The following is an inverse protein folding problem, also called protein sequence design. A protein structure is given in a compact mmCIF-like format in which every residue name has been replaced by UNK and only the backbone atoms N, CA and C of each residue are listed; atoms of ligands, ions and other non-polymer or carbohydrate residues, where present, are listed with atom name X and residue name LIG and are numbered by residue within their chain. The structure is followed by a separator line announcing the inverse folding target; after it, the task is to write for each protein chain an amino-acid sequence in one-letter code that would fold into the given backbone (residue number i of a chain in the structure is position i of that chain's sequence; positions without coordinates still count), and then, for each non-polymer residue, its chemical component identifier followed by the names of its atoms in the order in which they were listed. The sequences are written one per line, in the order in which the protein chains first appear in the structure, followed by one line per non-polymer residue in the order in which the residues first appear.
data_IF_341455695336
#
_entry.id   IF_341455695336
#
_cell.length_a   1.000
_cell.length_b   1.000
_cell.length_c   1.000
_cell.angle_alpha   90.00
_cell.angle_beta   90.00
_cell.angle_gamma   90.00
#
_symmetry.space_group_name_H-M   'P 1'
#
loop_
_entity.id
_entity.type
_entity.pdbx_description
1 polymer ?
#
# COMPACT_ATOMS: atom_id res chain seq x y z
N UNK A 1 59.47 -8.68 -1.79
CA UNK A 1 58.48 -8.79 -1.85
C UNK A 1 57.16 -7.00 -3.26
N UNK A 2 57.01 -8.02 -4.16
CA UNK A 2 56.76 -6.27 -5.62
C UNK A 2 56.09 -5.45 -5.53
N UNK A 3 56.13 -4.60 -5.37
CA UNK A 3 55.45 -3.54 -4.58
C UNK A 3 54.38 -3.09 -5.77
N UNK A 4 54.27 -3.61 -6.57
CA UNK A 4 52.87 -3.53 -7.80
C UNK A 4 52.02 -4.73 -6.97
N UNK A 5 52.54 -5.97 -6.52
CA UNK A 5 51.38 -6.61 -5.97
C UNK A 5 50.58 -6.51 -4.68
N UNK A 6 51.63 -5.76 -3.97
CA UNK A 6 51.24 -5.09 -2.80
C UNK A 6 49.77 -3.84 -2.65
N UNK A 7 50.36 -2.94 -4.02
CA UNK A 7 49.10 -1.99 -4.27
C UNK A 7 47.80 -2.23 -5.05
N UNK A 8 47.95 -3.78 -5.76
CA UNK A 8 47.11 -4.53 -6.47
C UNK A 8 46.01 -5.07 -5.43
N UNK A 9 46.77 -5.96 -4.14
CA UNK A 9 46.06 -6.51 -3.25
C UNK A 9 45.57 -5.20 -2.44
N UNK A 10 46.03 -4.23 -1.99
CA UNK A 10 45.24 -3.19 -1.45
C UNK A 10 43.94 -2.84 -2.23
N UNK A 11 44.24 -2.33 -3.16
CA UNK A 11 42.90 -1.92 -4.07
C UNK A 11 41.42 -2.48 -4.15
N UNK A 12 41.72 -3.96 -4.21
CA UNK A 12 40.84 -5.25 -3.77
C UNK A 12 40.35 -5.62 -2.19
N UNK A 13 41.39 -5.47 -1.29
CA UNK A 13 40.92 -5.34 0.28
C UNK A 13 40.03 -3.49 0.28
N UNK A 14 40.18 -2.90 -0.50
CA UNK A 14 39.23 -1.65 -0.46
C UNK A 14 37.93 -1.72 -0.92
N UNK A 15 37.92 -2.59 -2.27
CA UNK A 15 36.82 -2.65 -2.97
C UNK A 15 35.64 -3.48 -1.97
N UNK A 16 36.26 -4.52 -1.56
CA UNK A 16 35.52 -5.42 -0.99
C UNK A 16 34.79 -4.58 0.43
N UNK A 17 35.87 -4.05 1.09
CA UNK A 17 35.01 -3.05 2.28
C UNK A 17 34.03 -2.19 1.97
N UNK A 18 34.27 -1.57 0.63
CA UNK A 18 33.21 -0.77 -0.46
C UNK A 18 31.78 -1.66 -0.59
N UNK A 19 31.99 -2.80 -1.35
CA UNK A 19 31.20 -3.56 -1.35
C UNK A 19 30.43 -4.10 -0.31
N UNK A 20 30.96 -4.55 0.94
CA UNK A 20 30.55 -5.13 2.35
C UNK A 20 29.24 -3.76 2.72
N UNK A 21 30.06 -2.77 3.06
CA UNK A 21 29.65 -1.47 4.22
C UNK A 21 27.87 -1.10 3.06
N UNK A 22 27.96 -1.27 1.67
CA UNK A 22 27.27 -0.86 0.98
C UNK A 22 25.91 -1.72 1.49
N UNK A 23 26.05 -2.93 1.27
CA UNK A 23 24.89 -4.24 1.90
C UNK A 23 24.85 -3.71 3.35
N UNK A 24 25.39 -3.75 4.03
CA UNK A 24 25.70 -3.16 5.41
C UNK A 24 24.66 -2.06 5.80
N UNK A 25 24.91 -1.06 5.35
CA UNK A 25 24.17 0.28 4.99
C UNK A 25 22.38 0.23 4.09
N UNK A 26 22.07 -0.86 3.11
CA UNK A 26 21.29 -1.20 3.01
C UNK A 26 20.26 -2.03 3.98
N UNK A 27 20.70 -2.72 4.48
CA UNK A 27 20.40 -3.77 5.83
C UNK A 27 20.04 -2.68 6.98
N UNK A 28 21.23 -1.95 7.64
CA UNK A 28 20.64 -0.95 8.27
C UNK A 28 19.37 -0.04 7.94
N UNK A 29 19.34 0.50 6.64
CA UNK A 29 18.54 1.32 6.43
C UNK A 29 17.02 0.68 6.20
N UNK A 30 17.06 -0.39 5.71
CA UNK A 30 15.58 -1.41 5.87
C UNK A 30 15.31 -1.84 7.31
N UNK A 31 16.11 -2.12 8.07
CA UNK A 31 15.48 -2.18 9.56
C UNK A 31 14.89 -0.95 10.05
N UNK A 32 15.73 0.33 10.26
CA UNK A 32 15.31 1.46 10.76
C UNK A 32 13.96 2.05 9.74
N UNK A 33 13.81 1.90 8.54
CA UNK A 33 12.36 2.01 7.95
C UNK A 33 11.44 1.23 8.19
N UNK A 34 11.43 -0.56 8.65
CA UNK A 34 10.73 -1.43 9.12
C UNK A 34 10.01 -0.78 10.24
N UNK A 35 11.56 -0.45 11.42
CA UNK A 35 11.09 0.09 13.05
C UNK A 35 9.98 1.28 12.59
N UNK A 36 10.25 2.21 11.52
CA UNK A 36 8.88 3.32 11.45
C UNK A 36 7.74 2.95 11.41
N UNK A 37 7.91 1.91 10.29
CA UNK A 37 6.74 1.46 9.89
C UNK A 37 5.84 0.62 10.96
N UNK A 38 6.11 -0.09 11.67
CA UNK A 38 5.76 -0.60 12.96
C UNK A 38 5.40 0.26 13.70
N UNK A 39 5.30 1.01 14.16
CA UNK A 39 4.72 2.33 14.97
C UNK A 39 3.12 2.84 14.47
N UNK A 40 2.93 2.66 12.67
CA UNK A 40 1.48 2.62 12.65
C UNK A 40 0.57 1.08 12.34
N UNK A 41 1.55 -0.17 13.03
CA UNK A 41 1.09 -1.42 12.75
C UNK A 41 0.08 -2.07 13.83
N UNK A 42 -1.11 -2.41 13.48
CA UNK A 42 -2.40 -3.13 13.93
C UNK A 42 -1.60 -2.85 15.45
N UNK A 43 -0.87 -3.96 15.81
CA UNK A 43 -0.38 -4.32 17.62
C UNK A 43 -0.13 -2.88 18.33
N UNK A 44 -0.08 -2.10 17.40
CA UNK A 44 0.08 -0.31 18.29
C UNK A 44 -1.28 0.68 18.03
N UNK A 45 -2.16 -0.05 17.44
CA UNK A 45 -3.51 0.92 17.20
C UNK A 45 -4.34 1.14 18.45
N UNK A 46 -4.79 2.09 18.67
CA UNK A 46 -5.56 2.71 19.99
C UNK A 46 -6.87 1.64 19.84
N UNK A 47 -7.41 1.41 18.55
CA UNK A 47 -8.46 0.48 18.47
C UNK A 47 -8.54 -1.20 18.15
N UNK A 48 -7.13 -1.25 18.65
CA UNK A 48 -6.96 -3.14 18.24
C UNK A 48 -7.87 -3.89 18.59
N UNK A 49 -8.58 -3.53 20.10
CA UNK A 49 -8.96 -4.25 20.68
C UNK A 49 -10.41 -4.50 20.20
N UNK A 50 -11.12 -3.37 19.71
CA UNK A 50 -12.39 -3.34 19.00
C UNK A 50 -13.00 -4.02 17.56
N UNK A 51 -11.77 -3.83 16.79
CA UNK A 51 -11.05 -4.57 15.58
C UNK A 51 -10.77 -5.81 15.50
N UNK A 52 -10.12 -6.16 16.49
CA UNK A 52 -9.40 -7.50 16.79
C UNK A 52 -10.93 -8.35 17.24
N UNK A 53 -11.89 -7.30 17.89
CA UNK A 53 -13.01 -8.63 17.93
C UNK A 53 -14.22 -8.91 17.22
N UNK A 54 -14.16 -7.52 15.96
CA UNK A 54 -14.80 -7.97 14.35
C UNK A 54 -13.52 -9.24 13.69
N UNK A 55 -12.72 -9.29 14.04
CA UNK A 55 -11.77 -10.17 13.38
C UNK A 55 -12.21 -11.59 14.03
N UNK A 56 -12.14 -11.53 14.99
CA UNK A 56 -12.41 -12.71 15.89
C UNK A 56 -14.29 -13.51 15.38
N UNK A 57 -14.68 -12.16 15.13
CA UNK A 57 -16.38 -13.07 14.98
C UNK A 57 -16.77 -12.88 13.55
N UNK A 58 -16.62 -12.35 13.09
CA UNK A 58 -17.21 -11.74 11.66
C UNK A 58 -15.83 -12.65 10.32
N UNK A 59 -14.82 -12.20 10.68
CA UNK A 59 -14.23 -12.85 9.76
C UNK A 59 -14.64 -14.28 9.76
N UNK A 60 -14.47 -15.13 10.08
CA UNK A 60 -15.18 -16.43 9.87
C UNK A 60 -16.07 -16.55 8.76
N UNK A 61 -16.80 -15.29 8.62
CA UNK A 61 -18.44 -16.00 7.90
C UNK A 61 -17.66 -14.97 6.52
N UNK A 62 -16.69 -13.85 6.49
CA UNK A 62 -15.87 -13.81 5.54
C UNK A 62 -15.33 -14.55 4.44
N UNK A 63 -14.53 -15.59 5.45
CA UNK A 63 -13.75 -16.74 4.49
C UNK A 63 -14.72 -17.72 4.04
N UNK A 64 -15.58 -18.20 4.47
CA UNK A 64 -16.92 -19.24 4.25
C UNK A 64 -17.57 -18.46 3.28
N UNK A 65 -17.77 -17.11 3.14
CA UNK A 65 -17.82 -16.40 1.52
C UNK A 65 -17.26 -16.58 0.82
N UNK A 66 -15.81 -16.07 0.78
CA UNK A 66 -15.12 -16.33 -0.07
C UNK A 66 -14.80 -17.65 -0.80
N UNK A 67 -14.79 -18.97 0.48
CA UNK A 67 -14.70 -20.06 0.02
C UNK A 67 -16.07 -20.67 -0.68
N UNK A 68 -17.33 -20.39 -0.49
CA UNK A 68 -18.48 -20.88 -1.76
C UNK A 68 -18.54 -20.21 -2.64
N UNK A 69 -18.42 -18.80 -2.77
CA UNK A 69 -18.11 -17.55 -4.10
C UNK A 69 -16.80 -17.03 -4.34
N UNK A 70 -16.78 -18.16 -5.69
CA UNK A 70 -15.53 -17.78 -6.50
C UNK A 70 -15.24 -15.70 -6.91
N UNK A 71 -16.66 -15.48 -7.12
CA UNK A 71 -16.68 -13.98 -7.62
C UNK A 71 -15.64 -13.05 -6.78
N UNK A 72 -15.67 -13.48 -5.18
CA UNK A 72 -14.94 -13.00 -4.41
C UNK A 72 -13.57 -12.93 -4.70
N UNK A 73 -13.02 -13.83 -5.38
CA UNK A 73 -11.47 -14.31 -5.51
C UNK A 73 -10.74 -13.36 -6.56
N UNK A 74 -9.99 -12.83 -7.07
CA UNK A 74 -9.44 -12.19 -8.21
C UNK A 74 -9.39 -12.73 -9.35
N UNK A 75 -9.86 -11.86 -10.27
CA UNK A 75 -9.82 -12.90 -11.72
C UNK A 75 -8.83 -14.06 -12.29
N UNK A 76 -7.45 -14.31 -11.91
CA UNK A 76 -6.69 -14.95 -12.20
C UNK A 76 -7.16 -16.34 -11.75
N UNK A 77 -7.64 -16.19 -10.10
CA UNK A 77 -7.78 -17.26 -9.46
C UNK A 77 -9.11 -18.54 -9.10
N UNK A 78 -9.94 -17.90 -10.26
CA UNK A 78 -11.61 -18.30 -10.20
C UNK A 78 -11.24 -19.03 -11.13
N UNK A 79 -10.72 -19.34 -11.55
CA UNK A 79 -10.18 -20.83 -12.89
C UNK A 79 -10.21 -21.82 -12.44
N UNK A 80 -9.33 -22.16 -10.81
CA UNK A 80 -9.25 -23.08 -9.98
C UNK A 80 -9.61 -22.14 -8.73
N UNK A 81 -10.93 -22.60 -8.10
CA UNK A 81 -11.05 -21.83 -6.49
C UNK A 81 -10.50 -22.61 -5.88
N UNK A 82 -10.62 -24.00 -6.06
CA UNK A 82 -10.11 -25.17 -5.15
C UNK A 82 -7.93 -24.73 -4.76
N UNK A 83 -7.50 -24.28 -5.44
CA UNK A 83 -6.31 -24.04 -4.71
C UNK A 83 -5.90 -23.12 -4.24
N UNK A 84 -6.79 -21.83 -3.95
CA UNK A 84 -7.14 -20.70 -3.28
C UNK A 84 -7.85 -20.44 -1.95
N UNK A 85 -8.10 -21.47 -1.27
CA UNK A 85 -9.10 -21.54 -0.46
C UNK A 85 -8.68 -20.81 0.63
N UNK A 86 -9.22 -19.86 1.47
CA UNK A 86 -8.62 -19.28 2.13
C UNK A 86 -8.68 -19.82 4.05
N UNK A 87 -7.39 -19.84 4.81
CA UNK A 87 -7.49 -20.54 5.55
C UNK A 87 -7.05 -19.46 6.77
N UNK A 88 -6.44 -18.48 6.67
CA UNK A 88 -5.96 -17.33 7.59
C UNK A 88 -6.01 -15.70 7.17
N UNK A 89 -5.65 -15.32 8.56
CA UNK A 89 -5.54 -13.64 8.07
C UNK A 89 -4.27 -13.47 7.95
N UNK A 90 -3.46 -11.95 7.04
CA UNK A 90 -2.70 -11.04 6.75
C UNK A 90 -2.26 -10.46 7.97
N UNK A 91 -1.52 -9.51 7.82
CA UNK A 91 -1.29 -7.88 8.86
C UNK A 91 -2.44 -6.86 8.15
N UNK A 92 -2.85 -6.49 8.88
CA UNK A 92 -4.35 -5.34 9.01
C UNK A 92 -2.97 -4.27 8.69
N UNK A 93 -3.75 -3.21 7.72
CA UNK A 93 -3.22 -2.46 7.45
C UNK A 93 -4.18 -1.00 7.33
N UNK A 94 -3.59 0.20 7.58
CA UNK A 94 -4.77 1.62 7.77
C UNK A 94 -4.93 1.71 6.14
N UNK A 95 -5.82 2.07 6.44
CA UNK A 95 -6.26 3.00 4.00
C UNK A 95 -7.04 4.01 4.67
N UNK A 96 -6.47 5.25 4.57
CA UNK A 96 -6.84 7.02 4.15
C UNK A 96 -7.33 6.92 3.20
N UNK A 97 -8.72 7.52 3.03
CA UNK A 97 -9.73 7.86 1.91
C UNK A 97 -9.58 9.27 1.42
N UNK A 98 -9.66 9.94 0.33
CA UNK A 98 -10.16 11.51 0.01
C UNK A 98 -11.26 10.57 -0.53
N UNK A 99 -12.46 12.16 -0.57
CA UNK A 99 -13.57 12.35 -1.01
C UNK A 99 -13.63 12.30 -2.35
N UNK A 100 -14.82 12.50 -3.56
CA UNK A 100 -14.90 13.09 -4.82
C UNK A 100 -14.35 14.06 -5.40
N UNK A 101 -14.45 14.92 -4.05
CA UNK A 101 -13.91 16.22 -4.80
C UNK A 101 -12.13 16.92 -4.47
N UNK A 102 -11.75 15.64 -4.36
CA UNK A 102 -10.18 15.31 -4.30
C UNK A 102 -9.40 16.80 -5.07
N UNK A 103 -9.76 16.66 -6.37
CA UNK A 103 -9.16 17.09 -7.41
C UNK A 103 -9.51 19.26 -7.08
N UNK A 104 -10.27 19.56 -6.92
CA UNK A 104 -11.13 20.90 -5.81
C UNK A 104 -9.83 20.96 -5.15
N UNK A 105 -10.28 20.36 -4.17
CA UNK A 105 -9.56 20.32 -2.99
C UNK A 105 -7.75 20.75 -3.04
N UNK A 106 -7.18 20.13 -3.87
CA UNK A 106 -5.93 19.84 -4.16
C UNK A 106 -5.47 20.97 -4.76
N UNK A 107 -6.98 21.56 -6.17
CA UNK A 107 -5.87 22.66 -6.92
C UNK A 107 -6.44 23.87 -5.69
N UNK A 108 -7.16 23.85 -4.64
CA UNK A 108 -7.20 25.04 -3.81
C UNK A 108 -5.82 25.21 -2.57
N UNK A 109 -5.38 23.92 -2.52
CA UNK A 109 -4.77 23.69 -1.06
C UNK A 109 -3.03 23.32 -1.61
N UNK A 110 -3.17 23.21 -2.88
CA UNK A 110 -1.85 22.64 -3.45
C UNK A 110 -0.83 21.91 -2.40
N UNK A 111 -1.68 21.08 -1.34
CA UNK A 111 -0.62 20.23 -0.42
C UNK A 111 -1.79 18.77 -0.97
N UNK A 112 -1.32 17.36 -1.10
CA UNK A 112 -2.02 16.05 -1.02
C UNK A 112 -2.96 16.14 -0.14
N UNK A 113 -1.96 15.77 0.98
CA UNK A 113 -1.84 15.60 2.68
C UNK A 113 -3.78 16.37 3.17
N UNK A 114 -3.81 16.99 2.85
CA UNK A 114 -5.09 18.06 3.10
C UNK A 114 -6.10 17.87 2.50
N UNK A 115 -6.07 17.16 1.15
CA UNK A 115 -7.51 16.15 0.65
C UNK A 115 -8.02 14.87 1.61
N UNK A 116 -6.80 14.18 2.18
CA UNK A 116 -6.92 13.09 2.66
C UNK A 116 -8.01 13.41 3.95
N UNK A 117 -9.14 12.56 4.10
CA UNK A 117 -9.94 12.22 5.13
C UNK A 117 -9.35 11.69 6.53
N UNK A 118 -9.48 12.54 7.78
CA UNK A 118 -8.99 12.21 8.84
C UNK A 118 -9.03 11.02 9.01
N UNK A 119 -10.45 9.90 8.54
CA UNK A 119 -10.91 8.64 9.06
C UNK A 119 -10.20 7.74 7.91
N UNK A 120 -10.42 6.56 8.69
CA UNK A 120 -9.25 5.31 7.86
C UNK A 120 -10.20 4.05 7.88
N UNK A 121 -9.62 2.94 7.16
CA UNK A 121 -10.21 1.36 7.13
C UNK A 121 -8.87 0.63 7.38
N UNK A 122 -9.34 -0.04 8.21
CA UNK A 122 -8.34 -1.36 8.24
C UNK A 122 -8.69 -2.34 6.78
N UNK A 123 -7.51 -2.22 6.07
CA UNK A 123 -7.60 -3.72 5.05
C UNK A 123 -6.92 -4.72 5.53
N UNK A 124 -7.72 -6.11 5.50
CA UNK A 124 -7.05 -7.20 5.85
C UNK A 124 -6.82 -8.30 4.86
N UNK A 125 -5.66 -8.94 4.50
CA UNK A 125 -5.22 -9.63 3.81
C UNK A 125 -5.79 -11.10 4.19
N UNK A 126 -6.64 -11.92 3.02
CA UNK A 126 -6.89 -13.09 3.67
C UNK A 126 -6.00 -14.07 2.85
N UNK A 127 -5.40 -14.86 3.22
CA UNK A 127 -4.43 -15.85 3.26
C UNK A 127 -4.77 -17.37 3.12
N UNK A 128 -4.14 -17.79 1.86
CA UNK A 128 -4.15 -19.41 1.95
C UNK A 128 -3.20 -20.30 2.96
N UNK A 129 -3.54 -21.49 2.66
CA UNK A 129 -2.10 -22.33 3.46
C UNK A 129 -0.73 -22.44 3.01
N UNK A 130 -0.70 -21.34 2.02
CA UNK A 130 0.87 -21.02 0.92
C UNK A 130 1.09 -19.58 2.00
N UNK A 131 0.48 -18.79 2.25
CA UNK A 131 0.68 -17.65 2.83
C UNK A 131 0.32 -16.77 1.87
N UNK A 132 -0.21 -17.04 0.62
CA UNK A 132 -0.37 -15.75 -0.59
C UNK A 132 -1.86 -15.44 -0.41
N UNK A 133 -1.91 -14.30 -0.66
CA UNK A 133 -3.01 -13.01 -0.56
C UNK A 133 -4.26 -13.85 -1.62
N UNK A 134 -5.06 -14.31 -1.51
CA UNK A 134 -6.63 -14.89 -2.24
C UNK A 134 -7.79 -13.73 -2.39
N UNK A 135 -7.58 -13.30 -1.23
CA UNK A 135 -8.89 -11.90 -1.18
C UNK A 135 -8.23 -10.63 -0.03
N UNK A 136 -9.47 -9.97 0.18
CA UNK A 136 -9.37 -8.69 1.31
C UNK A 136 -10.36 -8.77 1.76
N UNK A 137 -11.06 -8.52 2.95
CA UNK A 137 -11.72 -7.65 3.83
C UNK A 137 -11.61 -5.84 4.39
N UNK A 138 -12.20 -4.73 4.52
CA UNK A 138 -11.77 -4.41 4.99
C UNK A 138 -12.57 -4.13 6.27
N UNK A 139 -12.20 -3.59 7.46
CA UNK A 139 -12.92 -3.12 8.89
C UNK A 139 -13.06 -1.69 9.01
N UNK A 140 -13.95 -1.04 9.16
CA UNK A 140 -14.17 0.26 9.32
C UNK A 140 -15.43 0.92 10.41
N UNK A 141 -14.81 1.69 10.76
CA UNK A 141 -15.46 2.70 11.74
C UNK A 141 -17.30 2.94 11.53
N UNK A 142 -18.25 2.80 11.88
CA UNK A 142 -19.51 2.91 11.52
C UNK A 142 -20.21 3.50 12.67
N UNK A 143 -20.77 5.02 12.66
CA UNK A 143 -21.11 5.05 14.41
C UNK A 143 -20.78 4.95 15.46
N UNK A 144 -19.76 4.87 15.56
CA UNK A 144 -18.42 4.50 17.15
C UNK A 144 -18.84 3.15 17.08
N UNK A 145 -18.87 1.92 16.14
CA UNK A 145 -18.93 0.38 16.03
C UNK A 145 -17.62 -0.19 15.00
N UNK A 146 -16.87 -0.37 15.10
CA UNK A 146 -16.14 -1.11 14.35
C UNK A 146 -16.91 -2.43 13.51
N UNK A 147 -16.97 -2.44 12.44
CA UNK A 147 -17.91 -3.60 11.35
C UNK A 147 -17.11 -3.89 9.89
N UNK A 148 -17.17 -5.35 9.53
CA UNK A 148 -16.82 -5.91 8.31
C UNK A 148 -17.25 -5.19 7.27
N UNK A 149 -16.71 -4.48 6.28
CA UNK A 149 -17.04 -3.35 5.35
C UNK A 149 -17.03 -4.71 3.72
N UNK A 150 -16.48 -3.77 2.94
CA UNK A 150 -16.55 -4.98 1.76
C UNK A 150 -15.47 -6.21 2.03
N UNK A 151 -15.80 -6.97 1.08
CA UNK A 151 -14.88 -8.32 1.05
C UNK A 151 -14.86 -8.58 -0.39
N UNK A 152 -13.77 -8.91 -0.58
CA UNK A 152 -13.19 -9.33 -2.01
C UNK A 152 -12.20 -7.85 -2.46
N UNK A 153 -11.17 -8.49 -3.52
CA UNK A 153 -9.92 -7.82 -3.50
C UNK A 153 -10.39 -6.47 -4.72
N UNK A 154 -10.42 -5.67 -4.71
CA UNK A 154 -10.86 -4.59 -5.33
C UNK A 154 -9.24 -4.05 -6.17
N UNK A 155 -8.02 -4.93 -5.68
CA UNK A 155 -6.72 -4.41 -5.86
C UNK A 155 -6.11 -5.76 -6.11
N UNK A 156 -4.78 -6.24 -7.05
CA UNK A 156 -4.46 -7.09 -7.23
C UNK A 156 -3.86 -7.57 -6.08
N UNK A 157 -3.61 -9.13 -5.84
CA UNK A 157 -3.32 -9.41 -4.44
C UNK A 157 -1.56 -9.00 -4.12
N UNK A 158 -0.97 -9.47 -5.21
CA UNK A 158 0.49 -8.19 -5.05
C UNK A 158 0.62 -7.38 -4.46
N UNK A 159 -0.41 -6.12 -4.44
CA UNK A 159 -0.80 -4.89 -4.04
C UNK A 159 -1.01 -4.88 -2.47
N UNK A 160 -2.07 -5.57 -2.25
CA UNK A 160 -2.44 -6.34 -1.17
C UNK A 160 -1.19 -6.72 -0.13
N UNK A 161 -0.33 -7.80 -0.97
CA UNK A 161 0.76 -8.11 0.02
C UNK A 161 1.91 -7.29 0.04
N UNK A 162 2.11 -6.45 -1.02
CA UNK A 162 3.21 -5.56 -0.72
C UNK A 162 2.40 -4.25 0.56
N UNK A 163 1.33 -3.95 0.42
CA UNK A 163 0.80 -2.91 1.41
C UNK A 163 1.15 -3.55 3.01
N UNK A 164 0.87 -4.95 3.18
CA UNK A 164 0.82 -5.50 4.72
C UNK A 164 2.11 -5.86 4.98
N UNK A 165 3.26 -5.89 4.12
CA UNK A 165 4.31 -6.15 4.35
C UNK A 165 5.56 -5.18 4.93
N UNK A 166 5.96 -4.46 6.11
CA UNK A 166 6.48 -3.50 6.02
C UNK A 166 7.78 -4.17 5.20
N UNK A 167 8.59 -5.09 5.09
CA UNK A 167 9.69 -5.64 4.43
C UNK A 167 9.91 -5.24 3.35
N UNK A 168 8.59 -5.08 2.33
CA UNK A 168 8.29 -4.92 1.06
C UNK A 168 8.26 -3.68 0.60
N UNK A 169 7.71 -2.74 1.46
CA UNK A 169 7.35 -1.69 1.80
C UNK A 169 8.82 -0.68 1.87
N UNK A 170 9.55 -1.17 2.93
CA UNK A 170 11.12 -0.77 3.27
C UNK A 170 12.02 -1.17 2.02
N UNK A 171 11.77 -2.02 1.24
CA UNK A 171 12.25 -2.42 -0.15
C UNK A 171 12.14 -1.46 -0.80
N UNK A 172 10.63 -0.95 -1.23
CA UNK A 172 10.59 -0.34 -2.30
C UNK A 172 10.93 1.30 -2.43
N UNK A 173 10.86 1.59 -0.85
CA UNK A 173 10.99 2.83 -0.62
C UNK A 173 12.92 3.45 -0.95
N UNK A 174 13.29 2.25 -0.58
CA UNK A 174 14.95 1.97 -0.60
C UNK A 174 15.42 2.22 -2.09
N UNK A 175 14.45 1.50 -2.55
CA UNK A 175 14.88 1.02 -4.74
C UNK A 175 14.69 2.64 -4.98
N UNK A 176 14.05 3.17 -4.27
CA UNK A 176 13.88 4.66 -4.77
C UNK A 176 14.07 5.57 -4.21
N UNK A 177 15.03 5.55 -3.45
CA UNK A 177 16.01 6.84 -2.93
C UNK A 177 15.11 7.81 -1.58
N UNK A 178 13.99 6.81 -0.80
CA UNK A 178 12.97 8.19 -0.20
C UNK A 178 12.75 6.96 1.57
N UNK A 179 14.33 7.07 1.73
CA UNK A 179 14.38 6.66 3.07
C UNK A 179 14.02 7.21 4.21
N UNK A 180 14.34 8.54 3.97
CA UNK A 180 14.01 9.57 4.78
C UNK A 180 12.52 10.53 4.73
N UNK A 181 11.66 10.22 5.57
CA UNK A 181 10.06 10.41 5.20
C UNK A 181 9.73 10.97 6.85
N UNK A 182 8.92 11.69 7.09
CA UNK A 182 8.09 12.06 8.75
C UNK A 182 6.90 11.22 8.36
N UNK A 183 6.31 11.07 7.59
CA UNK A 183 4.52 10.55 7.04
C UNK A 183 4.92 9.27 6.12
N UNK A 184 3.72 8.35 6.44
CA UNK A 184 3.85 7.56 5.35
C UNK A 184 2.56 7.06 5.69
N UNK A 185 1.69 6.76 4.26
CA UNK A 185 0.20 6.54 4.26
C UNK A 185 -0.39 5.39 3.37
N UNK A 186 -1.00 4.43 3.90
CA UNK A 186 -1.64 3.68 2.68
C UNK A 186 -2.81 4.47 2.37
N UNK A 187 -3.01 4.34 0.81
CA UNK A 187 -4.41 5.82 0.55
C UNK A 187 -4.89 5.41 -0.20
N UNK A 188 -6.12 5.79 -0.36
CA UNK A 188 -7.58 4.65 -1.40
C UNK A 188 -8.02 6.13 -2.27
N UNK A 189 -7.39 6.60 -3.53
CA UNK A 189 -8.35 7.88 -3.80
C UNK A 189 -8.50 7.54 -5.53
N UNK A 190 -9.74 7.51 -5.77
CA UNK A 190 -10.35 7.60 -6.91
C UNK A 190 -9.55 6.45 -8.07
N UNK A 191 -10.38 5.22 -7.54
CA UNK A 191 -10.29 3.93 -8.03
C UNK A 191 -8.73 3.68 -7.99
N UNK A 192 -7.79 4.16 -6.91
CA UNK A 192 -6.30 3.74 -6.92
C UNK A 192 -6.13 3.55 -5.50
N UNK A 193 -5.62 2.23 -5.52
CA UNK A 193 -4.72 2.48 -4.29
C UNK A 193 -3.11 3.26 -3.74
N UNK A 194 -2.70 3.66 -3.50
CA UNK A 194 -1.21 4.02 -3.56
C UNK A 194 -0.89 3.86 -1.76
N UNK A 195 0.94 4.28 -1.93
CA UNK A 195 1.75 4.47 -0.48
C UNK A 195 1.46 6.62 -0.86
N UNK A 196 1.54 7.27 -0.32
CA UNK A 196 1.78 8.35 0.15
C UNK A 196 2.74 8.41 0.81
N UNK A 197 3.91 9.52 0.53
CA UNK A 197 4.95 9.70 1.33
C UNK A 197 5.14 11.44 1.60
N UNK A 198 5.60 11.60 2.90
CA UNK A 198 6.20 13.29 2.98
C UNK A 198 7.45 13.02 3.46
N UNK A 199 8.29 13.40 2.96
CA UNK A 199 9.60 13.54 3.03
C UNK A 199 10.26 14.27 4.14
N UNK A 200 11.50 14.45 4.73
CA UNK A 200 11.61 15.73 5.91
C UNK A 200 11.77 16.46 5.49
N UNK A 201 11.86 17.21 4.32
CA UNK A 201 11.89 18.38 3.39
C UNK A 201 10.54 19.00 3.30
N UNK A 202 9.45 18.15 3.12
CA UNK A 202 8.24 18.50 2.78
C UNK A 202 7.47 18.24 1.65
N UNK A 203 8.30 17.66 0.96
CA UNK A 203 8.19 17.41 -0.37
C UNK A 203 7.32 15.92 -0.35
N UNK A 204 5.97 16.04 -1.39
CA UNK A 204 5.18 15.26 -0.82
C UNK A 204 5.07 14.35 -2.33
N UNK A 205 5.12 13.10 -2.29
CA UNK A 205 5.31 11.68 -3.17
C UNK A 205 4.46 10.55 -3.62
N UNK A 206 3.97 9.89 -4.63
CA UNK A 206 2.47 9.34 -4.48
C UNK A 206 3.27 7.82 -5.17
N UNK A 207 2.93 6.39 -5.22
CA UNK A 207 3.85 5.31 -5.58
C UNK A 207 2.25 4.91 -5.66
N UNK A 208 1.81 4.86 -6.89
CA UNK A 208 0.25 4.56 -6.99
C UNK A 208 0.27 2.69 -7.58
N UNK A 209 -0.69 2.17 -7.16
CA UNK A 209 -0.74 0.62 -6.90
C UNK A 209 -2.76 0.36 -7.08
N UNK A 210 -2.84 0.97 -8.94
CA UNK A 210 -4.54 0.30 -9.03
C UNK A 210 -4.20 -0.76 -9.52
N UNK A 211 -6.03 -1.26 -10.01
CA UNK A 211 -6.16 -2.27 -10.55
C UNK A 211 -6.62 -1.73 -12.17
N UNK A 212 -6.65 -0.54 -11.99
CA UNK A 212 -6.94 -0.01 -13.31
C UNK A 212 -6.10 1.38 -13.89
N UNK A 213 -4.89 1.04 -14.06
CA UNK A 213 -4.28 2.37 -14.18
C UNK A 213 -4.52 3.04 -15.19
N UNK A 214 -5.01 2.27 -16.12
CA UNK A 214 -5.77 3.48 -17.78
C UNK A 214 -6.36 4.09 -17.15
N UNK A 215 -7.63 4.31 -16.03
CA UNK A 215 -8.20 5.19 -15.27
C UNK A 215 -7.50 6.45 -14.73
N UNK A 216 -6.47 5.79 -14.59
CA UNK A 216 -5.57 7.24 -13.62
C UNK A 216 -4.46 7.94 -14.83
N UNK A 217 -3.94 6.88 -15.05
CA UNK A 217 -2.95 6.87 -16.56
C UNK A 217 -1.75 7.35 -15.55
N UNK A 218 -1.61 6.46 -14.69
CA UNK A 218 -0.13 6.40 -13.67
C UNK A 218 0.51 5.22 -13.89
N UNK A 219 1.42 5.10 -13.94
CA UNK A 219 2.02 3.66 -13.67
C UNK A 219 2.23 2.84 -12.54
N UNK A 220 1.73 1.74 -12.27
CA UNK A 220 2.17 1.18 -11.41
C UNK A 220 3.63 1.39 -10.30
N UNK A 221 3.48 1.30 -8.64
CA UNK A 221 4.77 1.50 -8.55
C UNK A 221 6.12 2.84 -9.03
N UNK A 222 5.53 3.32 -9.78
CA UNK A 222 6.67 4.28 -10.43
C UNK A 222 6.53 5.74 -9.23
N UNK A 223 7.41 5.89 -8.78
CA UNK A 223 7.26 7.16 -7.91
C UNK A 223 6.80 8.40 -9.05
N UNK A 224 6.31 9.70 -8.40
CA UNK A 224 5.96 10.71 -8.66
C UNK A 224 5.61 11.64 -7.27
N UNK A 225 6.23 12.77 -7.70
CA UNK A 225 5.34 13.92 -7.35
C UNK A 225 3.91 14.31 -6.87
N UNK A 226 3.60 14.18 -6.01
CA UNK A 226 1.97 14.62 -5.48
C UNK A 226 1.52 15.75 -6.67
N UNK A 227 2.55 17.09 -6.91
CA UNK A 227 2.07 17.43 -8.35
C UNK A 227 1.89 16.71 -9.40
N UNK A 228 3.02 16.23 -9.85
CA UNK A 228 3.28 15.21 -11.39
C UNK A 228 1.82 14.41 -11.03
N UNK A 229 1.41 13.38 -9.86
CA UNK A 229 0.63 13.15 -10.07
C UNK A 229 -0.89 13.39 -10.13
N UNK A 230 -1.40 14.44 -9.65
CA UNK A 230 -2.13 14.88 -9.41
C UNK A 230 -2.79 15.64 -10.67
N UNK A 231 -1.46 16.50 -11.51
CA UNK A 231 -1.64 16.69 -13.00
C UNK A 231 -2.25 15.56 -13.67
N UNK A 232 -1.59 14.33 -14.02
CA UNK A 232 -2.22 12.93 -14.50
C UNK A 232 -3.65 12.57 -14.45
N UNK A 233 -3.58 12.77 -12.93
CA UNK A 233 -5.24 12.91 -12.45
C UNK A 233 -6.27 13.44 -13.13
N UNK A 234 -5.85 15.04 -12.71
CA UNK A 234 -7.03 15.62 -13.14
C UNK A 234 -7.24 15.97 -14.67
N UNK A 235 -6.48 15.35 -15.50
CA UNK A 235 -6.77 15.36 -16.74
C UNK A 235 -7.76 14.18 -17.06
N UNK A 236 -7.98 13.26 -16.66
CA UNK A 236 -8.67 12.02 -16.80
C UNK A 236 -9.65 11.87 -15.79
N UNK A 237 -9.69 12.23 -14.71
CA UNK A 237 -11.09 12.40 -13.72
C UNK A 237 -12.19 13.32 -14.42
N UNK A 238 -13.02 13.29 -15.11
CA UNK A 238 -14.56 13.72 -15.32
C UNK A 238 -14.96 13.90 -14.46
N UNK A 239 -15.39 14.83 -13.96
CA UNK A 239 -16.20 15.42 -12.55
C UNK A 239 -17.78 15.21 -13.38
N UNK A 240 -18.59 14.22 -12.79
CA UNK A 240 -19.71 14.21 -13.20
C UNK A 240 -19.86 12.56 -13.72
N UNK A 241 -18.74 12.11 -14.14
CA UNK A 241 -19.00 10.42 -14.55
C UNK A 241 -19.14 9.63 -13.60
N UNK A 242 -20.62 9.14 -14.11
CA UNK A 242 -20.87 7.79 -12.90
C UNK A 242 -19.73 6.55 -13.04
N UNK A 243 -20.25 5.54 -12.36
CA UNK A 243 -18.74 4.82 -12.35
C UNK A 243 -18.30 3.76 -13.89
N UNK A 244 -19.66 4.30 -14.81
CA UNK A 244 -18.93 3.60 -15.96
C UNK A 244 -18.36 4.46 -17.30
N UNK A 245 -18.16 5.97 -16.39
CA UNK A 245 -17.58 7.02 -17.24
C UNK A 245 -18.63 7.66 -18.33
N UNK A 246 -19.89 7.60 -17.70
CA UNK A 246 -21.24 8.50 -18.39
C UNK A 246 -21.24 9.70 -17.76
N UNK A 247 -20.53 11.00 -18.12
CA UNK A 247 -21.51 12.12 -17.91
C UNK A 247 -22.61 12.45 -17.62
N UNK A 248 -22.71 12.36 -16.11
CA UNK A 248 -23.84 13.13 -16.20
C UNK A 248 -24.06 14.08 -16.27
N UNK A 249 -24.98 14.27 -17.12
CA UNK A 249 -25.31 15.74 -17.72
C UNK A 249 -26.46 16.50 -16.81
N UNK A 250 -26.65 17.30 -16.09
CA UNK A 250 -27.35 18.73 -15.25
C UNK A 250 -29.07 18.76 -16.07
#
# INVERSE_FOLDING_TARGET
MNKKLLIVASIIFLTMIIISSIRITKGYTQSSISDKLSKDAFENATEKVEVKSVFDTDFPIAMNIISQDPSFLPEQFRSKPEEYQPTSMGNPYKVYTADKSFVQKFKLSGQFGSILSGEYLWEVPILDNSGRVVSSSTVWENNGKWEVGLTGLNIPPDFVQLSSDNDLIAELLINNDLTKFKELKHIRVFKMDAIYLVSKSGDEYIIPMSFRPDLVGLDNLKVYTADEAMKVISERVIFGADDNGAILSD
#
